data_IF_530961361266
#
_entry.id   IF_530961361266
#
_cell.length_a   1.000
_cell.length_b   1.000
_cell.length_c   1.000
_cell.angle_alpha   90.00
_cell.angle_beta   90.00
_cell.angle_gamma   90.00
#
_symmetry.space_group_name_H-M   'P 1'
#
loop_
_entity.id
_entity.type
_entity.pdbx_description
1 polymer ?
#
# COMPACT_ATOMS: atom_id res chain seq x y z
N UNK A 1 15.58 -60.96 6.44
CA UNK A 1 14.31 -60.89 7.25
C UNK A 1 15.17 -60.85 8.88
N UNK A 2 15.99 -60.15 9.55
CA UNK A 2 16.22 -59.96 10.72
C UNK A 2 15.18 -60.40 11.59
N UNK A 3 15.29 -61.62 12.49
CA UNK A 3 14.22 -61.53 13.47
C UNK A 3 14.27 -60.76 14.76
N UNK A 4 13.81 -59.80 15.27
CA UNK A 4 14.19 -58.53 16.31
C UNK A 4 13.16 -59.20 17.46
N UNK A 5 14.44 -59.94 18.59
CA UNK A 5 14.37 -60.50 19.40
C UNK A 5 13.73 -59.61 20.52
N UNK A 6 12.21 -59.83 20.87
CA UNK A 6 11.71 -58.95 22.04
C UNK A 6 12.29 -59.49 23.06
N UNK A 7 13.04 -58.61 23.94
CA UNK A 7 12.89 -59.32 25.18
C UNK A 7 11.76 -58.98 26.72
N UNK A 8 12.07 -59.44 27.55
CA UNK A 8 10.82 -59.37 28.41
C UNK A 8 11.07 -58.03 29.21
N UNK A 9 12.32 -56.72 29.36
CA UNK A 9 12.39 -55.55 29.46
C UNK A 9 11.94 -54.82 28.62
N UNK A 10 11.54 -55.30 27.41
CA UNK A 10 10.54 -54.29 26.67
C UNK A 10 9.83 -54.23 26.95
N UNK A 11 8.96 -54.55 28.24
CA UNK A 11 7.93 -54.49 28.30
C UNK A 11 7.46 -53.87 29.80
N UNK A 12 8.51 -53.20 30.32
CA UNK A 12 8.40 -52.40 31.72
C UNK A 12 8.24 -51.39 31.07
N UNK A 13 7.20 -50.94 32.22
CA UNK A 13 6.66 -49.50 32.65
C UNK A 13 7.66 -48.47 32.12
N UNK A 14 7.92 -47.98 31.46
CA UNK A 14 8.77 -46.50 31.03
C UNK A 14 7.72 -45.51 32.35
N UNK A 15 8.72 -45.26 32.97
CA UNK A 15 8.31 -44.06 34.25
C UNK A 15 8.59 -43.11 33.59
N UNK A 16 6.66 -42.53 33.05
CA UNK A 16 7.16 -41.17 32.18
C UNK A 16 7.21 -40.32 33.42
N UNK A 17 8.31 -39.23 33.36
CA UNK A 17 8.39 -38.24 33.82
C UNK A 17 7.66 -37.30 33.22
N UNK A 18 6.38 -36.85 34.00
CA UNK A 18 5.52 -35.78 33.35
C UNK A 18 6.03 -34.75 33.26
N UNK A 19 7.25 -33.88 34.31
CA UNK A 19 7.39 -32.72 34.15
C UNK A 19 8.55 -32.18 32.95
N UNK A 20 8.94 -32.92 32.03
CA UNK A 20 8.86 -32.78 30.81
C UNK A 20 8.08 -32.89 29.39
N UNK A 21 7.19 -33.22 29.70
CA UNK A 21 6.30 -33.40 28.62
C UNK A 21 5.25 -32.18 28.50
N UNK A 22 5.13 -31.46 29.79
CA UNK A 22 4.49 -30.49 29.77
C UNK A 22 5.41 -29.10 29.97
N UNK A 23 6.59 -28.99 29.73
CA UNK A 23 7.66 -28.03 29.57
C UNK A 23 7.43 -27.32 28.38
N UNK A 24 6.52 -26.48 27.88
CA UNK A 24 6.51 -25.89 26.74
C UNK A 24 8.09 -25.10 27.00
N UNK A 25 8.75 -25.96 26.24
CA UNK A 25 10.02 -25.00 26.47
C UNK A 25 10.57 -24.30 25.28
N UNK A 26 10.01 -22.90 26.02
CA UNK A 26 10.30 -21.54 25.41
C UNK A 26 9.38 -20.51 26.85
N UNK A 27 10.10 -19.47 26.37
CA UNK A 27 8.94 -18.29 27.53
C UNK A 27 7.85 -17.56 26.42
N UNK A 28 6.92 -17.80 27.00
CA UNK A 28 5.38 -17.13 26.81
C UNK A 28 6.05 -15.88 25.77
N UNK A 29 6.45 -15.63 25.06
CA UNK A 29 6.41 -14.12 24.36
C UNK A 29 5.18 -13.40 23.66
N UNK A 30 5.08 -12.20 23.73
CA UNK A 30 3.97 -11.64 23.11
C UNK A 30 3.50 -11.95 21.67
N UNK A 31 3.00 -12.10 20.93
CA UNK A 31 2.82 -12.04 19.06
C UNK A 31 3.77 -11.06 18.81
N UNK A 32 3.54 -9.73 19.71
CA UNK A 32 4.30 -8.46 19.07
C UNK A 32 5.90 -8.16 19.31
N UNK A 33 5.80 -9.39 20.64
CA UNK A 33 7.92 -9.37 21.02
C UNK A 33 7.93 -10.13 19.97
N UNK A 34 7.61 -11.43 20.13
CA UNK A 34 8.53 -12.23 18.42
C UNK A 34 8.41 -11.55 17.03
N UNK A 35 7.13 -10.96 17.08
CA UNK A 35 7.13 -10.48 15.22
C UNK A 35 8.40 -9.02 15.53
N UNK A 36 8.72 -8.91 16.39
CA UNK A 36 9.70 -7.57 16.73
C UNK A 36 11.09 -8.38 16.63
N UNK A 37 10.94 -9.77 17.12
CA UNK A 37 12.27 -9.91 16.92
C UNK A 37 12.70 -10.59 15.46
N UNK A 38 11.20 -11.15 14.54
CA UNK A 38 11.30 -11.50 13.68
C UNK A 38 12.21 -10.75 12.47
N UNK A 39 11.51 -8.93 12.73
CA UNK A 39 11.92 -8.22 11.66
C UNK A 39 12.96 -7.71 11.95
N UNK A 40 13.58 -7.61 13.40
CA UNK A 40 14.61 -6.96 13.28
C UNK A 40 16.18 -8.12 12.77
N UNK A 41 15.70 -9.22 12.44
CA UNK A 41 16.73 -10.22 12.08
C UNK A 41 16.69 -10.26 10.44
N UNK A 42 15.14 -9.65 9.97
CA UNK A 42 15.41 -9.49 8.52
C UNK A 42 16.23 -8.10 8.27
N UNK A 43 17.31 -8.26 7.50
CA UNK A 43 17.76 -7.20 6.82
C UNK A 43 17.14 -6.36 5.81
N UNK A 44 16.84 -6.97 5.27
CA UNK A 44 15.58 -6.49 4.02
C UNK A 44 14.64 -5.80 4.41
N UNK A 45 14.37 -6.52 5.61
CA UNK A 45 13.59 -5.90 5.68
C UNK A 45 13.32 -4.24 6.73
N UNK A 46 14.59 -4.52 7.23
CA UNK A 46 15.21 -3.01 8.00
C UNK A 46 15.74 -2.15 7.05
N UNK A 47 16.39 -2.23 5.74
CA UNK A 47 16.82 -1.52 5.07
C UNK A 47 15.67 -1.35 4.17
N UNK A 48 14.14 -2.03 3.93
CA UNK A 48 12.99 -1.01 3.53
C UNK A 48 12.52 -0.18 4.74
N UNK A 49 12.23 -0.49 6.05
CA UNK A 49 11.57 1.06 7.01
C UNK A 49 12.78 1.94 6.17
N UNK A 50 14.20 2.13 6.62
CA UNK A 50 14.75 2.68 6.09
C UNK A 50 14.62 3.48 5.35
N UNK A 51 14.33 3.07 4.05
CA UNK A 51 14.51 4.04 2.77
C UNK A 51 13.16 4.52 2.81
N UNK A 52 12.01 4.26 3.88
CA UNK A 52 10.52 4.31 3.59
C UNK A 52 10.79 5.74 4.95
N UNK A 53 11.32 5.43 6.07
CA UNK A 53 11.74 6.74 7.25
C UNK A 53 12.23 7.83 6.24
N UNK A 54 13.37 7.42 5.36
CA UNK A 54 14.21 8.55 4.68
C UNK A 54 13.09 9.08 3.65
N UNK A 55 12.81 8.55 2.66
CA UNK A 55 11.73 9.17 2.24
C UNK A 55 11.19 9.76 2.74
N UNK A 56 10.29 9.58 4.04
CA UNK A 56 8.99 10.48 4.45
C UNK A 56 9.67 11.85 5.03
N UNK A 57 10.90 11.74 5.93
CA UNK A 57 11.76 12.63 6.07
C UNK A 57 11.91 13.57 5.14
N UNK A 58 12.69 12.90 3.97
CA UNK A 58 12.98 14.07 3.08
C UNK A 58 11.87 14.46 2.30
N UNK A 59 10.54 13.79 2.45
CA UNK A 59 9.63 14.82 1.41
C UNK A 59 9.19 15.98 2.67
N UNK A 60 9.16 15.88 3.71
CA UNK A 60 8.89 17.01 5.13
C UNK A 60 10.20 17.90 4.48
N UNK A 61 11.42 17.49 4.71
CA UNK A 61 12.51 18.46 4.84
C UNK A 61 13.58 18.97 4.27
N UNK A 62 12.83 17.98 2.80
CA UNK A 62 13.79 18.30 1.75
C UNK A 62 13.78 19.65 0.54
N UNK A 63 12.86 20.34 0.45
CA UNK A 63 12.96 21.25 -0.09
C UNK A 63 13.40 21.97 0.51
N UNK A 64 13.15 22.56 2.40
CA UNK A 64 13.30 23.33 2.94
C UNK A 64 15.06 23.42 2.94
N UNK A 65 15.70 21.83 2.34
CA UNK A 65 17.24 22.15 2.69
C UNK A 65 18.00 22.26 1.69
N UNK A 66 16.99 22.61 0.57
CA UNK A 66 18.31 23.20 -0.83
C UNK A 66 18.06 24.66 -0.20
N UNK A 67 17.50 25.38 0.43
CA UNK A 67 17.45 27.02 0.32
C UNK A 67 16.18 27.26 -0.92
N UNK A 68 16.28 27.16 -1.77
CA UNK A 68 15.21 27.22 -2.98
C UNK A 68 13.50 26.67 -2.63
N UNK A 69 12.97 27.63 -2.89
CA UNK A 69 11.40 27.21 -3.19
C UNK A 69 10.96 26.64 -4.49
N UNK A 70 10.07 25.11 -4.25
CA UNK A 70 10.05 24.76 -5.62
C UNK A 70 8.92 25.34 -6.70
N UNK A 71 8.67 26.86 -6.57
CA UNK A 71 7.94 27.02 -7.49
C UNK A 71 8.13 28.84 -7.55
N UNK A 72 9.90 29.02 -7.56
CA UNK A 72 9.89 30.32 -7.72
C UNK A 72 10.65 29.93 -8.95
N UNK A 73 10.09 30.89 -10.32
CA UNK A 73 11.06 30.74 -11.29
C UNK A 73 12.20 31.40 -11.83
N UNK A 74 13.07 31.20 -12.65
CA UNK A 74 14.29 32.26 -12.66
C UNK A 74 14.33 31.73 -14.19
N UNK A 75 14.27 32.03 -14.93
CA UNK A 75 14.71 32.04 -16.44
C UNK A 75 15.96 32.32 -17.25
N UNK A 76 16.41 33.18 -16.32
CA UNK A 76 17.89 33.05 -16.50
C UNK A 76 19.01 32.01 -16.35
N UNK A 77 18.51 31.30 -15.13
CA UNK A 77 18.96 29.65 -14.47
C UNK A 77 18.31 28.67 -15.42
N UNK A 78 17.56 28.97 -16.30
CA UNK A 78 16.77 27.95 -17.08
C UNK A 78 17.57 26.49 -17.45
N UNK A 79 17.54 25.21 -17.33
CA UNK A 79 17.95 23.86 -17.45
C UNK A 79 19.48 24.24 -17.44
N UNK A 80 19.58 24.56 -16.01
CA UNK A 80 21.28 24.14 -15.86
C UNK A 80 20.72 23.10 -15.18
N UNK A 81 22.84 22.15 -15.42
CA UNK A 81 23.18 21.24 -15.41
C UNK A 81 22.87 20.34 -13.48
N UNK A 82 23.33 19.86 -13.30
CA UNK A 82 23.52 19.77 -11.49
C UNK A 82 24.73 20.27 -11.02
N UNK A 83 24.82 21.25 -10.15
CA UNK A 83 25.85 21.88 -9.40
C UNK A 83 25.68 22.23 -7.95
N UNK A 84 26.82 22.47 -7.29
CA UNK A 84 26.98 23.17 -6.08
C UNK A 84 25.50 23.87 -5.61
N UNK A 85 24.99 24.58 -5.96
CA UNK A 85 24.18 25.25 -6.15
C UNK A 85 22.38 24.86 -6.23
N UNK A 86 22.32 23.70 -7.44
CA UNK A 86 21.54 23.47 -7.69
C UNK A 86 21.92 21.93 -8.22
N UNK A 87 21.57 21.22 -6.71
CA UNK A 87 21.79 19.59 -6.33
C UNK A 87 21.07 18.66 -7.86
N UNK A 88 20.42 18.68 -8.00
CA UNK A 88 19.73 18.32 -9.05
C UNK A 88 19.78 19.37 -10.84
N UNK A 89 20.34 20.37 -10.90
CA UNK A 89 20.04 21.04 -11.74
C UNK A 89 18.45 22.05 -11.53
N UNK A 90 18.30 22.57 -13.25
CA UNK A 90 17.09 23.13 -12.91
C UNK A 90 16.52 22.65 -13.90
N UNK A 91 15.34 23.21 -13.86
CA UNK A 91 13.84 22.99 -15.26
C UNK A 91 13.78 24.07 -16.53
N UNK A 92 13.28 23.36 -17.43
CA UNK A 92 12.94 24.99 -18.63
C UNK A 92 12.68 25.93 -18.08
N UNK A 93 12.07 26.44 -16.26
CA UNK A 93 11.55 27.50 -15.83
C UNK A 93 12.77 28.06 -14.87
N UNK A 94 13.35 27.61 -15.11
CA UNK A 94 14.92 27.50 -13.56
C UNK A 94 14.08 27.22 -12.14
N UNK A 95 13.66 26.57 -12.23
CA UNK A 95 13.25 26.19 -10.71
C UNK A 95 14.00 24.82 -10.78
N UNK A 96 14.03 24.68 -9.27
CA UNK A 96 15.42 24.03 -8.94
C UNK A 96 15.05 22.92 -8.93
N UNK A 97 15.32 21.52 -9.18
CA UNK A 97 14.41 20.20 -9.26
C UNK A 97 15.09 19.67 -8.39
N UNK A 98 15.70 19.84 -7.20
CA UNK A 98 15.87 18.78 -5.54
C UNK A 98 14.89 19.31 -4.75
N UNK A 99 14.55 21.07 -4.84
CA UNK A 99 13.01 21.56 -3.93
C UNK A 99 11.92 21.00 -4.62
N UNK A 100 11.73 20.82 -5.76
CA UNK A 100 10.81 20.29 -6.41
C UNK A 100 10.33 18.63 -6.69
N UNK A 101 11.60 17.66 -6.45
CA UNK A 101 11.60 16.21 -6.33
C UNK A 101 11.07 16.13 -4.94
N UNK A 102 11.92 16.43 -4.15
CA UNK A 102 11.01 16.46 -2.16
C UNK A 102 9.91 16.87 -2.17
N UNK A 103 9.71 18.27 -3.01
CA UNK A 103 8.32 18.16 -2.75
C UNK A 103 7.14 17.48 -3.37
N UNK A 104 7.38 17.00 -4.82
CA UNK A 104 6.74 16.04 -5.65
C UNK A 104 6.68 14.83 -4.47
N UNK A 105 7.52 14.31 -3.59
CA UNK A 105 7.57 13.27 -2.85
C UNK A 105 6.24 13.17 -1.82
N UNK A 106 6.51 14.82 -1.82
CA UNK A 106 5.21 15.14 -0.39
C UNK A 106 3.61 14.83 -1.44
N UNK A 107 3.86 15.49 -2.45
CA UNK A 107 2.66 14.98 -3.14
C UNK A 107 1.78 13.96 -3.57
N UNK A 108 2.92 13.10 -4.16
CA UNK A 108 3.49 11.43 -4.74
C UNK A 108 2.71 10.60 -3.15
N UNK A 109 3.37 10.81 -2.16
CA UNK A 109 3.26 9.81 -1.11
C UNK A 109 1.67 10.17 -0.73
N UNK A 110 1.22 11.49 -0.31
CA UNK A 110 0.06 11.67 -0.17
C UNK A 110 -0.71 11.34 -0.98
N UNK A 111 -0.94 11.57 -2.14
CA UNK A 111 -1.69 10.46 -3.14
C UNK A 111 -2.10 8.80 -2.87
N UNK A 112 -0.87 8.46 -3.33
CA UNK A 112 -0.33 7.34 -3.13
C UNK A 112 -1.54 6.32 -1.60
N UNK A 113 -1.00 7.01 -0.58
CA UNK A 113 -1.06 6.81 0.89
C UNK A 113 -2.94 7.14 1.21
N UNK A 114 -3.06 8.31 0.43
CA UNK A 114 -4.83 8.24 0.60
C UNK A 114 -5.42 7.08 -0.62
N UNK A 115 -5.22 7.43 -1.79
CA UNK A 115 -5.73 6.25 -2.08
C UNK A 115 -5.79 4.87 -1.98
N UNK A 116 -5.03 4.47 -1.51
CA UNK A 116 -4.71 3.00 -0.93
C UNK A 116 -5.39 2.64 0.73
N UNK A 117 -5.64 4.00 1.43
CA UNK A 117 -6.26 4.21 2.75
C UNK A 117 -7.80 4.03 2.52
N UNK A 118 -8.13 4.48 1.02
CA UNK A 118 -9.41 4.51 0.80
C UNK A 118 -9.94 3.37 0.50
N UNK A 119 -9.30 2.54 -0.66
CA UNK A 119 -9.45 1.51 -1.28
C UNK A 119 -9.34 -0.04 -0.24
N UNK A 120 -8.35 0.39 0.81
CA UNK A 120 -8.59 -0.03 2.18
C UNK A 120 -10.08 0.03 2.47
N UNK A 121 -10.49 0.78 3.39
CA UNK A 121 -11.77 0.95 4.13
C UNK A 121 -12.77 0.85 3.40
N UNK A 122 -12.92 0.97 2.03
CA UNK A 122 -14.06 0.47 1.39
C UNK A 122 -13.54 -0.90 0.90
N UNK A 123 -12.97 -1.23 0.41
CA UNK A 123 -12.40 -3.16 0.29
C UNK A 123 -13.25 -4.22 1.54
N UNK A 124 -12.19 -3.37 2.77
CA UNK A 124 -12.50 -4.61 3.74
C UNK A 124 -14.05 -4.06 4.47
N UNK A 125 -14.49 -2.82 4.53
CA UNK A 125 -16.28 -2.97 4.27
C UNK A 125 -17.17 -4.13 3.22
N UNK A 126 -16.57 -3.71 2.26
CA UNK A 126 -17.80 -4.27 1.14
C UNK A 126 -17.29 -5.73 1.45
N UNK A 127 -16.12 -5.99 1.00
CA UNK A 127 -15.66 -7.64 0.90
C UNK A 127 -16.27 -8.62 2.38
N UNK A 128 -15.95 -8.15 3.50
CA UNK A 128 -16.88 -8.08 4.82
C UNK A 128 -17.81 -8.44 4.69
N UNK A 129 -18.76 -7.92 4.04
CA UNK A 129 -20.10 -7.14 4.31
C UNK A 129 -20.92 -8.80 3.61
N UNK A 130 -20.18 -8.79 2.07
CA UNK A 130 -20.43 -9.22 1.26
C UNK A 130 -20.47 -11.24 1.35
N UNK A 131 -18.91 -11.14 1.84
CA UNK A 131 -18.47 -12.80 2.38
C UNK A 131 -19.28 -13.18 3.10
N UNK A 132 -19.40 -12.20 4.37
CA UNK A 132 -20.45 -12.85 5.74
C UNK A 132 -21.70 -13.10 5.67
N UNK A 133 -22.30 -11.91 4.75
CA UNK A 133 -23.74 -12.41 4.78
C UNK A 133 -24.19 -13.23 3.08
N UNK A 134 -23.22 -13.48 2.44
CA UNK A 134 -23.67 -14.53 1.38
C UNK A 134 -25.15 -14.43 0.75
N UNK A 135 -24.94 -15.42 -0.71
CA UNK A 135 -26.12 -15.59 -0.97
C UNK A 135 -27.05 -14.37 -2.18
N UNK A 136 -28.02 -13.70 -1.92
CA UNK A 136 -28.42 -12.81 -2.73
C UNK A 136 -27.59 -11.15 -2.28
N UNK A 137 -27.17 -11.15 -1.12
CA UNK A 137 -26.33 -9.73 -0.83
C UNK A 137 -25.15 -10.02 -1.74
N UNK A 138 -24.17 -10.79 -1.21
CA UNK A 138 -22.98 -11.12 -2.28
C UNK A 138 -23.34 -10.93 -3.91
N UNK A 139 -24.14 -11.41 -3.99
CA UNK A 139 -24.46 -11.73 -5.73
C UNK A 139 -24.43 -9.85 -6.05
N UNK A 140 -25.49 -9.35 -5.68
CA UNK A 140 -25.59 -7.70 -5.78
C UNK A 140 -24.20 -6.97 -5.12
N UNK A 141 -23.90 -7.21 -4.06
CA UNK A 141 -22.34 -6.34 -4.03
C UNK A 141 -21.48 -6.50 -4.77
N UNK A 142 -21.01 -8.02 -5.29
CA UNK A 142 -20.29 -8.52 -6.25
C UNK A 142 -20.47 -8.12 -7.70
N UNK A 143 -21.77 -7.90 -8.48
CA UNK A 143 -22.28 -7.57 -9.79
C UNK A 143 -22.02 -5.89 -9.98
N UNK A 144 -22.11 -5.30 -8.60
CA UNK A 144 -21.57 -3.84 -8.47
C UNK A 144 -20.05 -3.52 -8.86
N UNK A 145 -19.38 -4.26 -8.30
CA UNK A 145 -17.97 -4.58 -8.32
C UNK A 145 -17.66 -4.86 -10.29
N UNK A 146 -18.21 -5.77 -10.32
CA UNK A 146 -18.02 -6.29 -11.74
C UNK A 146 -18.73 -5.29 -12.97
N UNK A 147 -19.52 -4.64 -12.57
CA UNK A 147 -20.03 -3.73 -13.63
C UNK A 147 -18.99 -2.38 -13.37
N UNK A 148 -18.35 -1.78 -12.14
CA UNK A 148 -17.49 -0.91 -12.35
C UNK A 148 -16.41 -1.39 -12.95
N UNK A 149 -15.88 -2.48 -12.70
CA UNK A 149 -13.81 -3.02 -12.99
C UNK A 149 -14.57 -3.02 -14.71
N UNK A 150 -16.19 -3.55 -15.61
CA UNK A 150 -16.17 -3.60 -16.39
C UNK A 150 -15.55 -2.45 -17.47
N UNK A 151 -15.90 -1.01 -16.75
CA UNK A 151 -15.53 0.13 -17.73
C UNK A 151 -14.43 0.45 -17.64
N UNK A 152 -13.41 0.09 -18.79
CA UNK A 152 -12.03 0.94 -19.13
C UNK A 152 -11.56 2.37 -18.01
N UNK A 153 -11.07 1.83 -16.83
CA UNK A 153 -10.60 2.59 -15.75
C UNK A 153 -10.16 4.43 -16.39
N UNK A 154 -9.40 4.05 -17.21
CA UNK A 154 -9.46 5.61 -18.09
C UNK A 154 -10.22 6.30 -18.28
N UNK A 155 -11.14 6.14 -19.05
CA UNK A 155 -12.86 6.56 -19.29
C UNK A 155 -12.93 7.42 -17.86
N UNK A 156 -13.51 6.14 -16.84
CA UNK A 156 -14.00 7.12 -15.87
C UNK A 156 -12.98 7.77 -15.33
N UNK A 157 -12.17 8.12 -15.33
CA UNK A 157 -10.63 9.17 -14.93
C UNK A 157 -10.64 10.48 -15.71
N UNK A 158 -10.97 10.07 -17.20
CA UNK A 158 -11.46 11.00 -17.96
C UNK A 158 -12.65 12.00 -17.84
N UNK A 159 -13.39 11.13 -17.84
CA UNK A 159 -14.82 11.46 -17.66
C UNK A 159 -14.94 12.77 -16.05
N UNK A 160 -14.22 12.06 -15.12
CA UNK A 160 -14.36 12.69 -13.78
C UNK A 160 -13.27 13.75 -14.04
N UNK A 161 -12.44 13.80 -14.69
CA UNK A 161 -11.49 15.14 -14.28
C UNK A 161 -12.25 16.23 -15.78
N UNK A 162 -13.35 15.90 -16.46
CA UNK A 162 -14.19 16.82 -17.10
C UNK A 162 -15.18 17.09 -16.58
N UNK A 163 -15.94 16.68 -15.52
CA UNK A 163 -17.08 17.38 -15.02
C UNK A 163 -16.60 17.78 -13.47
N UNK A 164 -15.56 17.47 -12.85
CA UNK A 164 -14.89 17.80 -11.78
C UNK A 164 -13.73 18.84 -11.58
N UNK A 165 -13.86 19.90 -11.06
CA UNK A 165 -12.45 20.53 -11.11
C UNK A 165 -10.54 20.11 -11.06
N UNK A 166 -10.58 20.21 -11.86
CA UNK A 166 -8.57 19.82 -11.77
C UNK A 166 -8.42 19.69 -10.24
N UNK A 167 -7.57 18.99 -9.92
CA UNK A 167 -6.79 18.98 -8.56
C UNK A 167 -6.37 17.79 -8.13
N UNK A 168 -5.78 18.12 -6.91
CA UNK A 168 -5.56 16.67 -5.98
C UNK A 168 -6.69 15.80 -5.70
N UNK A 169 -7.57 16.05 -5.18
CA UNK A 169 -8.90 15.36 -4.46
C UNK A 169 -9.84 15.15 -5.44
N UNK A 170 -9.88 15.49 -7.01
CA UNK A 170 -10.30 15.03 -8.18
C UNK A 170 -9.45 13.63 -8.80
N UNK A 171 -8.28 13.62 -8.73
CA UNK A 171 -7.39 12.63 -8.53
C UNK A 171 -7.83 11.73 -8.35
N UNK A 172 -7.65 11.83 -6.79
CA UNK A 172 -7.69 11.07 -5.44
C UNK A 172 -8.61 10.27 -5.67
N UNK A 173 -10.21 10.41 -5.58
CA UNK A 173 -11.13 10.40 -6.13
C UNK A 173 -11.55 9.50 -7.51
N UNK A 174 -10.95 10.24 -8.42
CA UNK A 174 -10.94 9.26 -9.88
C UNK A 174 -9.88 7.74 -9.87
N UNK A 175 -9.09 8.10 -9.34
CA UNK A 175 -8.16 7.00 -8.69
C UNK A 175 -9.00 5.48 -7.71
N UNK A 176 -9.94 6.37 -6.92
CA UNK A 176 -10.29 5.11 -6.00
C UNK A 176 -11.90 4.90 -6.23
N UNK A 177 -12.27 5.14 -7.33
CA UNK A 177 -13.72 4.50 -8.04
C UNK A 177 -13.94 3.29 -7.81
N UNK A 178 -11.92 2.79 -8.87
CA UNK A 178 -12.76 1.41 -8.45
C UNK A 178 -11.31 0.62 -8.05
N UNK A 179 -10.54 0.86 -7.31
CA UNK A 179 -9.32 0.53 -6.51
C UNK A 179 -9.55 -0.01 -5.78
N UNK A 180 -10.52 0.07 -4.75
CA UNK A 180 -11.15 -0.53 -4.03
C UNK A 180 -11.51 -2.08 -3.72
N UNK A 181 -11.46 -2.34 -5.22
CA UNK A 181 -12.42 -3.66 -6.02
C UNK A 181 -11.47 -4.70 -5.92
N UNK A 182 -10.47 -4.82 -5.85
CA UNK A 182 -9.09 -5.92 -5.48
C UNK A 182 -9.45 -6.43 -4.03
N UNK A 183 -9.24 -5.16 -3.21
CA UNK A 183 -9.05 -5.47 -2.00
C UNK A 183 -10.43 -6.38 -1.09
N UNK A 184 -11.77 -5.29 -1.96
CA UNK A 184 -12.72 -6.55 -1.53
C UNK A 184 -13.02 -7.43 -1.96
N UNK A 185 -12.17 -8.25 -3.16
CA UNK A 185 -12.51 -9.43 -3.52
C UNK A 185 -11.37 -10.72 -2.64
N UNK A 186 -10.47 -10.11 -2.29
CA UNK A 186 -9.40 -10.89 -1.47
C UNK A 186 -10.25 -10.89 -0.01
N UNK A 187 -10.75 -9.93 0.56
CA UNK A 187 -11.36 -9.76 1.65
C UNK A 187 -12.88 -10.76 1.77
N UNK A 188 -13.66 -10.22 0.83
CA UNK A 188 -14.57 -11.20 0.49
C UNK A 188 -13.86 -12.85 0.79
N UNK A 189 -13.57 -13.27 -0.56
CA UNK A 189 -12.97 -14.58 -0.28
C UNK A 189 -12.01 -15.39 1.49
N UNK A 190 -11.63 -14.69 2.07
CA UNK A 190 -10.89 -14.81 3.27
C UNK A 190 -12.11 -14.88 4.26
N UNK A 191 -12.91 -13.79 4.02
CA UNK A 191 -14.56 -13.75 4.90
C UNK A 191 -15.42 -15.09 5.31
N UNK A 192 -15.27 -15.62 3.37
CA UNK A 192 -15.82 -16.69 3.37
C UNK A 192 -15.44 -17.88 3.94
N UNK A 193 -14.03 -17.85 3.40
CA UNK A 193 -13.74 -19.06 4.41
C UNK A 193 -13.27 -19.02 6.10
N UNK A 194 -13.50 -17.67 6.80
CA UNK A 194 -13.26 -17.58 7.84
C UNK A 194 -14.65 -18.06 8.68
N UNK A 195 -16.01 -17.41 8.26
CA UNK A 195 -16.96 -18.03 8.94
C UNK A 195 -17.84 -19.27 9.03
N UNK A 196 -16.92 -19.92 8.67
CA UNK A 196 -17.33 -21.85 8.71
C UNK A 196 -16.06 -22.10 9.98
N UNK A 197 -15.95 -21.77 10.37
CA UNK A 197 -14.40 -21.74 11.45
C UNK A 197 -15.49 -21.84 12.71
N UNK A 198 -15.25 -22.81 13.99
CA UNK A 198 -15.43 -22.96 15.10
C UNK A 198 -15.83 -22.07 15.88
N UNK A 199 -14.73 -21.13 15.86
CA UNK A 199 -14.78 -19.89 16.86
C UNK A 199 -15.92 -19.24 16.20
N UNK A 200 -16.13 -19.01 14.47
CA UNK A 200 -17.24 -18.05 14.42
C UNK A 200 -18.49 -18.56 15.03
N UNK A 201 -18.93 -20.12 14.79
CA UNK A 201 -19.82 -20.67 14.82
C UNK A 201 -20.41 -20.46 16.49
N UNK A 202 -19.32 -20.64 17.44
CA UNK A 202 -19.65 -20.53 18.99
C UNK A 202 -20.02 -19.29 19.24
N UNK A 203 -19.47 -18.34 18.46
CA UNK A 203 -19.59 -16.66 18.77
C UNK A 203 -21.20 -16.39 18.56
N UNK A 204 -21.78 -17.14 17.11
CA UNK A 204 -22.81 -17.16 16.76
C UNK A 204 -23.72 -17.71 17.79
N UNK A 205 -23.93 -19.06 17.97
CA UNK A 205 -24.35 -19.46 18.76
C UNK A 205 -24.98 -19.03 20.44
N UNK A 206 -23.51 -17.80 21.39
CA UNK A 206 -23.77 -17.72 22.20
C UNK A 206 -24.43 -16.52 21.73
N UNK A 207 -25.06 -16.00 20.76
CA UNK A 207 -25.92 -14.55 20.28
C UNK A 207 -25.24 -13.35 20.02
N UNK A 208 -23.94 -13.52 19.86
CA UNK A 208 -22.77 -12.37 18.54
C UNK A 208 -24.03 -12.24 17.94
N UNK A 209 -24.17 -10.70 17.73
CA UNK A 209 -24.72 -9.89 16.35
C UNK A 209 -23.68 -9.87 15.27
N UNK A 210 -23.94 -9.63 14.10
CA UNK A 210 -23.11 -9.68 12.82
C UNK A 210 -22.34 -8.53 12.76
N UNK A 211 -22.18 -7.18 13.65
CA UNK A 211 -21.55 -6.41 13.20
C UNK A 211 -20.62 -6.88 14.56
N UNK A 212 -20.74 -7.57 15.70
CA UNK A 212 -19.50 -7.67 16.52
C UNK A 212 -19.02 -9.04 15.64
N UNK A 213 -19.51 -10.10 14.97
CA UNK A 213 -18.99 -10.74 14.59
C UNK A 213 -17.72 -10.29 13.59
N UNK A 214 -18.19 -9.49 12.46
CA UNK A 214 -17.50 -8.84 11.44
C UNK A 214 -16.65 -8.19 12.29
N UNK A 215 -16.58 -7.45 13.19
CA UNK A 215 -15.36 -6.36 13.47
C UNK A 215 -14.53 -7.17 14.79
N UNK A 216 -15.11 -7.85 15.51
CA UNK A 216 -14.08 -8.69 16.51
C UNK A 216 -13.54 -10.08 16.16
N UNK A 217 -13.87 -10.59 14.87
CA UNK A 217 -13.82 -12.10 15.05
C UNK A 217 -13.27 -12.07 13.26
N UNK A 218 -14.45 -11.95 12.48
CA UNK A 218 -13.61 -11.86 10.94
C UNK A 218 -12.42 -11.26 10.65
N UNK A 219 -12.89 -10.06 10.84
CA UNK A 219 -11.81 -8.62 9.99
C UNK A 219 -10.77 -8.75 10.73
N UNK A 220 -10.15 -9.03 12.01
CA UNK A 220 -9.00 -8.92 12.86
C UNK A 220 -8.30 -10.20 12.12
N UNK A 221 -8.66 -11.27 12.02
CA UNK A 221 -8.70 -12.47 11.44
C UNK A 221 -8.42 -13.02 9.41
N UNK A 222 -8.70 -11.38 9.21
CA UNK A 222 -8.04 -11.45 8.15
C UNK A 222 -6.89 -10.51 7.49
N UNK A 223 -6.51 -9.57 8.97
CA UNK A 223 -5.17 -8.94 8.45
C UNK A 223 -4.70 -9.17 7.86
N UNK A 224 -3.57 -10.65 7.91
CA UNK A 224 -2.67 -11.61 7.10
C UNK A 224 -2.69 -11.04 5.44
N UNK A 225 -3.80 -11.34 4.79
CA UNK A 225 -4.31 -10.97 3.19
C UNK A 225 -4.03 -9.70 2.97
N UNK A 226 -4.54 -8.62 3.96
CA UNK A 226 -4.60 -7.11 4.07
C UNK A 226 -3.40 -6.70 4.10
N UNK A 227 -2.31 -7.34 4.88
CA UNK A 227 -1.31 -6.88 5.33
C UNK A 227 -0.56 -7.11 4.18
N UNK A 228 -0.36 -8.64 3.17
CA UNK A 228 0.25 -8.35 2.44
C UNK A 228 -0.38 -7.90 0.95
N UNK A 229 -1.32 -7.18 1.02
CA UNK A 229 -1.57 -6.74 -0.42
C UNK A 229 -1.58 -5.26 -0.25
N UNK A 230 -1.61 -4.43 0.79
CA UNK A 230 -1.83 -3.38 1.17
C UNK A 230 -0.62 -2.71 0.83
N UNK A 231 0.82 -3.20 1.16
CA UNK A 231 1.83 -2.80 0.60
C UNK A 231 2.33 -2.36 -1.08
N UNK A 232 1.69 -2.99 -1.58
CA UNK A 232 1.52 -3.16 -3.04
C UNK A 232 0.93 -2.26 -3.86
N UNK A 233 -0.32 -1.65 -3.00
CA UNK A 233 -1.47 -0.97 -3.25
C UNK A 233 -0.47 0.94 -3.52
N UNK A 234 -0.13 0.90 -2.59
CA UNK A 234 0.77 2.40 -2.73
C UNK A 234 1.60 2.37 -4.08
N UNK A 235 2.22 1.73 -3.93
CA UNK A 235 3.46 2.18 -5.43
C UNK A 235 2.21 2.09 -6.50
N UNK A 236 1.40 0.76 -6.81
CA UNK A 236 0.96 1.34 -7.90
C UNK A 236 -0.35 2.05 -7.60
N UNK A 237 -0.69 2.79 -7.10
CA UNK A 237 -1.51 4.17 -7.09
C UNK A 237 -0.52 5.56 -7.60
N UNK A 238 1.23 5.40 -7.05
CA UNK A 238 2.05 6.49 -7.50
C UNK A 238 2.01 6.17 -8.70
N UNK A 239 2.25 5.04 -8.94
CA UNK A 239 2.72 5.07 -10.37
C UNK A 239 1.12 4.88 -11.33
N UNK A 240 -0.30 4.57 -11.19
CA UNK A 240 -1.38 5.43 -11.63
C UNK A 240 -0.95 7.31 -12.01
N UNK A 241 -0.69 7.46 -10.38
CA UNK A 241 -0.83 9.19 -10.52
C UNK A 241 0.16 9.47 -11.75
N UNK A 242 1.60 8.87 -11.65
CA UNK A 242 2.74 9.23 -12.49
C UNK A 242 1.99 9.09 -14.30
N UNK A 243 1.24 8.04 -14.45
CA UNK A 243 0.31 8.09 -15.65
C UNK A 243 -0.31 8.62 -15.98
N UNK A 244 -1.21 9.32 -14.75
CA UNK A 244 -2.46 10.01 -15.26
C UNK A 244 -1.63 11.61 -15.40
N UNK A 245 -0.73 11.90 -14.66
CA UNK A 245 -0.03 13.04 -15.02
C UNK A 245 0.39 12.98 -16.59
N UNK A 246 1.27 11.89 -17.30
CA UNK A 246 1.67 11.95 -18.39
C UNK A 246 0.80 12.12 -19.31
N UNK A 247 -0.49 11.93 -19.03
CA UNK A 247 -1.50 12.00 -20.09
C UNK A 247 -2.39 13.37 -20.03
N UNK A 248 -1.60 14.19 -19.00
CA UNK A 248 -2.10 15.60 -18.98
C UNK A 248 -3.11 15.92 -17.99
N UNK A 249 -3.66 14.81 -17.13
CA UNK A 249 -4.67 14.35 -15.91
C UNK A 249 -4.07 14.95 -14.41
N UNK A 250 -2.56 15.13 -14.39
CA UNK A 250 -1.92 15.58 -13.21
C UNK A 250 -2.52 16.53 -11.93
N UNK A 251 -2.05 16.88 -11.06
CA UNK A 251 -2.20 18.06 -10.06
C UNK A 251 -1.69 19.11 -10.89
N UNK A 252 -2.71 20.42 -11.01
CA UNK A 252 -2.01 21.40 -11.56
C UNK A 252 -1.09 22.39 -11.24
N UNK A 253 -0.15 23.34 -11.79
CA UNK A 253 0.39 24.53 -10.75
C UNK A 253 0.20 25.23 -10.14
N UNK A 254 0.94 25.73 -8.93
CA UNK A 254 2.44 25.40 -8.84
C UNK A 254 2.09 24.06 -8.11
N UNK A 255 1.28 23.23 -7.93
CA UNK A 255 2.03 22.26 -7.54
C UNK A 255 2.71 21.28 -8.54
N UNK A 256 3.53 20.39 -7.60
CA UNK A 256 5.09 19.44 -8.34
C UNK A 256 4.16 18.08 -7.56
N UNK A 257 4.25 17.04 -8.36
CA UNK A 257 4.28 15.66 -7.80
C UNK A 257 5.77 14.94 -9.35
N UNK A 258 6.40 13.43 -8.51
CA UNK A 258 6.77 12.90 -9.76
C UNK A 258 6.58 12.54 -10.98
N UNK A 259 5.26 12.44 -10.81
CA UNK A 259 4.45 12.39 -12.05
C UNK A 259 4.23 13.10 -13.17
N UNK A 260 4.19 14.65 -12.58
CA UNK A 260 3.93 15.87 -13.29
C UNK A 260 5.03 15.99 -13.81
N UNK A 261 6.87 15.55 -13.02
CA UNK A 261 7.59 16.68 -13.47
C UNK A 261 8.37 15.68 -14.22
N UNK A 262 8.18 13.97 -14.27
CA UNK A 262 8.48 12.92 -15.15
C UNK A 262 7.72 13.74 -16.86
N UNK A 263 6.33 14.05 -16.23
CA UNK A 263 5.87 14.54 -17.57
C UNK A 263 6.70 15.80 -18.34
N UNK A 264 6.53 16.62 -17.71
CA UNK A 264 7.01 17.90 -17.85
C UNK A 264 8.96 17.66 -18.76
N UNK A 265 9.36 16.72 -18.16
CA UNK A 265 10.80 16.54 -18.77
C UNK A 265 10.50 15.76 -19.54
N UNK A 266 10.07 15.39 -20.52
CA UNK A 266 9.87 14.51 -21.37
C UNK A 266 10.35 15.33 -22.72
N UNK A 267 9.82 16.64 -23.12
CA UNK A 267 10.17 17.46 -23.89
C UNK A 267 11.51 18.07 -24.06
N UNK A 268 12.36 18.10 -22.61
CA UNK A 268 13.49 18.34 -22.51
C UNK A 268 14.41 16.92 -22.62
N UNK A 269 14.61 15.76 -22.30
CA UNK A 269 15.13 14.70 -22.10
C UNK A 269 16.26 14.74 -23.25
N UNK A 270 15.68 14.93 -24.56
CA UNK A 270 17.58 14.86 -25.53
C UNK A 270 18.07 15.68 -24.95
N UNK A 271 18.18 16.81 -24.77
CA UNK A 271 19.66 17.87 -24.12
C UNK A 271 19.40 18.05 -22.74
N UNK A 272 18.55 17.15 -21.83
CA UNK A 272 18.70 17.46 -20.41
C UNK A 272 18.22 16.25 -19.44
N UNK A 273 18.92 15.35 -19.85
CA UNK A 273 18.52 13.82 -19.33
C UNK A 273 18.47 13.81 -17.97
N UNK A 274 19.05 14.92 -16.93
CA UNK A 274 18.78 14.90 -15.53
C UNK A 274 17.19 15.50 -14.99
N UNK A 275 16.96 16.03 -15.95
CA UNK A 275 15.35 16.46 -15.51
C UNK A 275 14.52 15.48 -15.37
N UNK A 276 14.47 14.09 -16.06
CA UNK A 276 13.79 13.42 -16.20
C UNK A 276 14.20 11.79 -15.09
N UNK A 277 15.26 11.98 -15.53
CA UNK A 277 15.96 10.94 -14.15
C UNK A 277 15.80 11.10 -12.99
N UNK A 278 16.45 12.10 -12.51
CA UNK A 278 15.72 12.11 -10.23
C UNK A 278 13.99 11.88 -10.35
N UNK A 279 12.92 12.77 -10.75
CA UNK A 279 11.60 12.26 -10.21
C UNK A 279 11.11 11.15 -10.58
N UNK A 280 11.92 10.96 -11.91
CA UNK A 280 11.41 8.97 -12.42
C UNK A 280 12.40 8.12 -11.76
N UNK A 281 13.21 8.13 -10.82
CA UNK A 281 14.02 7.16 -9.79
C UNK A 281 13.24 7.25 -8.50
N UNK A 282 12.56 8.05 -8.16
CA UNK A 282 11.21 8.12 -7.38
C UNK A 282 10.09 7.34 -7.41
N UNK A 283 9.42 7.08 -8.49
CA UNK A 283 8.44 6.20 -8.82
C UNK A 283 8.67 5.12 -9.06
#
# INVERSE_FOLDING_TARGET
MSQVKIKQSDFEPIEYQQSDAEKIAGESTSYWKDAWRRFRKNKLALAGIFIILFLGIMALFGAPISGHNYYDNDLINANQSPSSEHWFGTDNLGRDLFARTWYGAKISLFIGLTAAFIDLIIGVIWGSVSGYLGGRVDEYMMRIADILSGVPYLLVVILLMVIMPQGLWTLIIAMTITGWINMARIVRGEVMRLKSEEYVMAAKSLGANTFRILTKHLVPNTLGPILVTLPLTVPNAIFTEAFLSFLGLGVPAPLASWGTMTSDALGALRYYPFQLFFPAFFI
#
